data_IF_838064753818
#
_entry.id   IF_838064753818
#
_cell.length_a   1.000
_cell.length_b   1.000
_cell.length_c   1.000
_cell.angle_alpha   90.00
_cell.angle_beta   90.00
_cell.angle_gamma   90.00
#
_symmetry.space_group_name_H-M   'P 1'
#
loop_
_entity.id
_entity.type
_entity.pdbx_description
1 polymer ?
#
# COMPACT_ATOMS: atom_id res chain seq x y z
N UNK A 1 27.35 35.12 -20.33
CA UNK A 1 27.24 33.54 -20.04
C UNK A 1 27.20 33.41 -18.88
N UNK A 2 26.08 33.15 -18.33
CA UNK A 2 25.45 32.90 -16.84
C UNK A 2 23.93 32.89 -17.42
N UNK A 3 23.59 31.25 -17.87
CA UNK A 3 21.89 30.88 -18.00
C UNK A 3 21.84 29.03 -18.75
N UNK A 4 22.64 28.78 -17.79
CA UNK A 4 22.73 27.41 -18.73
C UNK A 4 23.03 26.17 -18.01
N UNK A 5 22.55 26.00 -16.69
CA UNK A 5 22.88 25.25 -15.29
C UNK A 5 22.30 24.55 -14.37
N UNK A 6 20.85 25.66 -14.18
CA UNK A 6 19.62 24.88 -13.73
C UNK A 6 18.70 23.90 -14.11
N UNK A 7 18.76 23.77 -15.04
CA UNK A 7 17.61 22.46 -15.80
C UNK A 7 17.86 21.04 -15.87
N UNK A 8 19.10 21.22 -15.22
CA UNK A 8 19.41 19.40 -15.41
C UNK A 8 19.21 18.88 -14.03
N UNK A 9 18.75 19.20 -13.10
CA UNK A 9 18.23 18.35 -11.48
C UNK A 9 17.19 17.81 -11.97
N UNK A 10 16.09 18.07 -12.62
CA UNK A 10 14.96 17.84 -12.26
C UNK A 10 14.16 16.65 -13.30
N UNK A 11 15.31 15.69 -14.19
CA UNK A 11 15.46 14.65 -14.97
C UNK A 11 15.91 13.09 -14.45
N UNK A 12 16.10 13.01 -13.50
CA UNK A 12 16.42 12.20 -12.92
C UNK A 12 15.36 10.78 -12.66
N UNK A 13 14.28 11.33 -13.58
CA UNK A 13 12.95 10.68 -13.28
C UNK A 13 12.78 9.68 -14.70
N UNK A 14 13.86 9.02 -14.57
CA UNK A 14 13.35 7.93 -15.24
C UNK A 14 12.97 6.93 -15.65
N UNK A 15 11.88 6.47 -14.21
CA UNK A 15 10.57 6.18 -14.28
C UNK A 15 9.59 6.80 -13.53
N UNK A 16 8.55 7.63 -13.67
CA UNK A 16 7.63 8.24 -12.65
C UNK A 16 6.67 7.35 -12.61
N UNK A 17 7.36 6.62 -11.09
CA UNK A 17 6.93 5.29 -10.66
C UNK A 17 5.78 5.94 -9.47
N UNK A 18 3.96 5.83 -9.97
CA UNK A 18 3.74 6.79 -8.86
C UNK A 18 3.43 5.51 -8.00
N UNK A 19 3.29 6.05 -6.10
CA UNK A 19 3.65 5.53 -5.35
C UNK A 19 2.19 6.00 -5.00
N UNK A 20 0.52 4.82 -4.32
CA UNK A 20 0.17 5.26 -3.62
C UNK A 20 0.38 4.35 -2.24
N UNK A 21 0.52 5.35 -1.08
CA UNK A 21 1.32 4.91 0.53
C UNK A 21 0.01 5.11 1.38
N UNK A 22 -0.51 4.24 1.86
CA UNK A 22 -1.99 4.37 2.40
C UNK A 22 -1.37 4.07 4.40
N UNK A 23 -1.88 4.56 4.92
CA UNK A 23 -2.15 3.90 6.72
C UNK A 23 -3.06 3.46 6.84
N UNK A 24 -3.31 2.13 7.71
CA UNK A 24 -4.59 1.44 7.77
C UNK A 24 -4.47 1.15 9.39
N UNK A 25 -5.12 1.56 10.27
CA UNK A 25 -4.85 1.01 11.51
C UNK A 25 -6.20 1.06 12.13
N UNK A 26 -6.67 -0.21 12.92
CA UNK A 26 -7.78 -0.83 14.29
C UNK A 26 -7.12 -1.08 15.21
N UNK A 27 -7.82 -0.25 15.85
CA UNK A 27 -7.14 -0.50 17.59
C UNK A 27 -8.14 -2.14 18.52
N UNK A 28 -8.06 -2.88 18.96
CA UNK A 28 -8.02 -3.47 20.04
C UNK A 28 -9.75 -3.26 20.95
N UNK A 29 -10.46 -3.84 20.38
CA UNK A 29 -12.16 -3.56 20.96
C UNK A 29 -12.59 -4.41 22.27
N UNK A 30 -11.91 -5.80 22.32
CA UNK A 30 -11.95 -7.09 23.00
C UNK A 30 -11.63 -8.45 22.35
N UNK A 31 -11.10 -9.50 23.40
CA UNK A 31 -10.44 -10.38 22.98
C UNK A 31 -11.05 -11.58 22.24
N UNK A 32 -12.09 -11.52 21.43
CA UNK A 32 -12.71 -12.53 20.24
C UNK A 32 -12.82 -11.49 18.92
N UNK A 33 -12.40 -10.07 19.14
CA UNK A 33 -12.77 -9.71 17.96
C UNK A 33 -11.54 -9.88 17.10
N UNK A 34 -11.71 -10.56 15.59
CA UNK A 34 -11.10 -10.16 14.70
C UNK A 34 -11.49 -9.17 13.79
N UNK A 35 -10.56 -8.19 13.16
CA UNK A 35 -10.91 -6.94 12.31
C UNK A 35 -9.59 -7.30 10.89
N UNK A 36 -11.14 -7.18 9.93
CA UNK A 36 -11.01 -7.32 8.31
C UNK A 36 -11.20 -5.97 7.53
N UNK A 37 -10.15 -6.19 7.00
CA UNK A 37 -10.08 -4.78 5.46
C UNK A 37 -10.07 -5.42 4.32
N UNK A 38 -10.80 -5.14 3.74
CA UNK A 38 -10.49 -5.12 2.06
C UNK A 38 -10.12 -4.04 1.14
N UNK A 39 -8.94 -3.61 1.12
CA UNK A 39 -8.24 -2.67 0.24
C UNK A 39 -8.74 -2.92 -1.31
N UNK A 40 -9.20 -2.42 -2.08
CA UNK A 40 -9.48 -2.35 -3.28
C UNK A 40 -8.46 -1.22 -3.98
N UNK A 41 -7.95 -1.36 -4.63
CA UNK A 41 -6.75 -0.53 -5.76
C UNK A 41 -7.23 -0.58 -7.20
N UNK A 42 -7.55 0.13 -8.04
CA UNK A 42 -7.59 1.85 -8.08
C UNK A 42 -8.92 2.05 -7.28
N UNK A 43 -8.90 3.06 -6.23
CA UNK A 43 -10.25 3.68 -5.86
C UNK A 43 -11.32 4.20 -6.61
N UNK A 44 -12.37 4.03 -6.55
CA UNK A 44 -13.23 4.14 -7.16
C UNK A 44 -13.34 5.84 -7.37
N UNK A 45 -13.17 5.73 -9.07
CA UNK A 45 -13.35 7.08 -9.95
C UNK A 45 -11.60 7.30 -10.24
N UNK A 46 -10.67 6.30 -9.95
CA UNK A 46 -9.38 6.27 -9.95
C UNK A 46 -8.90 5.35 -11.31
N UNK A 47 -8.09 5.95 -12.19
CA UNK A 47 -7.52 5.32 -13.41
C UNK A 47 -6.49 3.75 -12.50
N UNK A 48 -6.41 2.62 -13.08
CA UNK A 48 -5.63 1.77 -12.52
C UNK A 48 -5.13 1.54 -13.20
N UNK A 49 -3.45 2.02 -12.57
CA UNK A 49 -1.99 1.67 -12.97
C UNK A 49 -1.33 0.35 -13.03
N UNK A 50 -0.66 0.40 -14.33
CA UNK A 50 0.19 -0.95 -14.14
C UNK A 50 1.02 -1.08 -13.04
N UNK A 51 0.28 -2.50 -11.85
CA UNK A 51 1.40 -2.57 -10.82
C UNK A 51 2.80 -3.06 -10.79
N UNK A 52 3.37 -2.35 -10.62
CA UNK A 52 4.97 -2.92 -10.70
C UNK A 52 5.44 -3.70 -9.19
N UNK A 53 5.41 -3.10 -8.01
CA UNK A 53 5.18 -3.87 -7.05
C UNK A 53 3.91 -3.74 -6.17
N UNK A 54 3.92 -4.46 -5.06
CA UNK A 54 3.40 -3.80 -3.94
C UNK A 54 4.15 -4.28 -2.34
N UNK A 55 3.86 -3.18 -1.45
CA UNK A 55 4.89 -3.39 -0.19
C UNK A 55 3.79 -3.02 0.58
N UNK A 56 3.44 -4.65 1.85
CA UNK A 56 2.61 -4.21 2.48
C UNK A 56 3.53 -4.52 4.41
N UNK A 57 3.90 -3.31 5.04
CA UNK A 57 4.31 -3.33 6.10
C UNK A 57 3.42 -2.97 7.35
N UNK A 58 3.63 -4.44 8.08
CA UNK A 58 2.88 -4.67 9.67
C UNK A 58 4.04 -3.84 10.50
N UNK A 59 3.35 -2.91 11.48
CA UNK A 59 4.31 -1.47 12.21
C UNK A 59 3.92 -2.01 13.51
N UNK A 60 3.51 -3.48 13.77
CA UNK A 60 3.42 -4.21 15.11
C UNK A 60 4.47 -5.44 15.08
N UNK A 61 5.74 -5.02 15.70
CA UNK A 61 6.69 -5.37 15.93
C UNK A 61 6.92 -6.73 17.24
N UNK A 62 5.77 -6.72 17.70
CA UNK A 62 5.64 -7.51 18.88
C UNK A 62 4.91 -8.76 18.45
N UNK A 63 4.74 -8.93 17.16
CA UNK A 63 4.38 -10.53 17.07
C UNK A 63 2.63 -10.80 17.06
N UNK A 64 1.86 -9.49 17.24
CA UNK A 64 0.61 -9.30 17.72
C UNK A 64 -0.43 -8.71 16.48
N UNK A 65 0.26 -8.32 15.30
CA UNK A 65 0.22 -8.13 14.45
C UNK A 65 -1.17 -8.27 13.01
N UNK A 66 -1.09 -8.19 11.94
CA UNK A 66 -1.51 -9.02 11.37
C UNK A 66 -1.59 -9.86 10.26
N UNK A 67 -2.17 -9.89 9.26
CA UNK A 67 -1.82 -10.85 8.09
C UNK A 67 -2.44 -10.27 6.88
N UNK A 68 -1.74 -10.56 5.54
CA UNK A 68 -2.32 -9.24 4.38
C UNK A 68 -1.88 -10.65 3.42
N UNK A 69 -3.01 -10.47 2.51
CA UNK A 69 -3.39 -11.60 1.54
C UNK A 69 -4.09 -11.32 0.49
N UNK A 70 -3.23 -11.61 -0.88
CA UNK A 70 -3.74 -11.21 -1.89
C UNK A 70 -5.36 -12.00 -2.18
N UNK A 71 -6.18 -10.95 -2.69
CA UNK A 71 -7.43 -11.67 -3.10
C UNK A 71 -7.57 -12.05 -4.60
N UNK A 72 -7.17 -10.78 -4.99
CA UNK A 72 -7.38 -10.49 -6.84
C UNK A 72 -6.30 -9.37 -6.99
N UNK A 73 -6.05 -9.76 -8.54
CA UNK A 73 -5.03 -8.91 -9.53
C UNK A 73 -3.53 -8.85 -8.71
N UNK A 74 -3.08 -7.80 -8.87
CA UNK A 74 -1.82 -8.01 -8.00
C UNK A 74 -0.28 -7.18 -9.20
N UNK A 75 0.89 -7.31 -9.16
CA UNK A 75 1.74 -6.93 -9.87
C UNK A 75 1.56 -7.72 -11.35
N UNK A 76 1.55 -6.73 -12.43
CA UNK A 76 1.32 -7.15 -13.93
C UNK A 76 -0.07 -6.25 -14.19
N UNK A 77 -0.90 -6.26 -12.83
CA UNK A 77 -2.03 -6.00 -13.51
C UNK A 77 -1.88 -4.65 -12.74
N UNK A 78 -3.20 -3.86 -13.68
CA UNK A 78 -4.10 -2.51 -13.31
C UNK A 78 -4.59 -2.01 -12.19
N UNK A 79 -5.00 -3.26 -11.03
CA UNK A 79 -5.90 -3.75 -10.18
C UNK A 79 -5.64 -4.64 -9.11
N UNK A 80 -5.74 -4.21 -7.59
CA UNK A 80 -5.36 -5.08 -6.62
C UNK A 80 -6.31 -5.27 -6.15
N UNK A 81 -7.07 -6.25 -5.06
CA UNK A 81 -7.65 -6.13 -4.06
C UNK A 81 -6.84 -6.83 -2.94
N UNK A 82 -6.93 -6.47 -1.42
CA UNK A 82 -5.43 -7.04 -0.91
C UNK A 82 -6.64 -7.07 0.88
N UNK A 83 -6.77 -8.33 1.56
CA UNK A 83 -7.26 -8.75 2.29
C UNK A 83 -6.02 -8.31 3.72
N UNK A 84 -6.80 -7.28 4.65
CA UNK A 84 -5.85 -7.28 5.75
C UNK A 84 -6.95 -7.56 7.00
N UNK A 85 -5.96 -8.63 7.86
CA UNK A 85 -6.86 -9.60 8.93
C UNK A 85 -5.78 -9.20 10.18
N UNK A 86 -6.55 -8.83 10.98
CA UNK A 86 -5.73 -8.83 12.72
C UNK A 86 -5.64 -10.16 13.24
N UNK A 87 -4.93 -10.85 14.29
CA UNK A 87 -4.91 -11.69 15.07
C UNK A 87 -6.22 -11.25 15.59
N UNK A 88 -6.87 -12.58 16.62
CA UNK A 88 -8.02 -12.31 17.24
C UNK A 88 -7.75 -11.64 18.28
N UNK A 89 -8.42 -10.81 19.15
CA UNK A 89 -8.30 -10.52 20.32
C UNK A 89 -6.99 -9.29 20.75
N UNK A 90 -6.85 -8.90 18.98
CA UNK A 90 -6.07 -7.41 18.65
C UNK A 90 -5.97 -6.61 17.65
N UNK A 91 -5.79 -5.49 17.63
CA UNK A 91 -5.78 -4.78 16.15
C UNK A 91 -4.88 -4.77 14.78
N UNK A 92 -4.79 -3.85 14.15
CA UNK A 92 -3.55 -4.07 12.99
C UNK A 92 -3.20 -2.70 13.21
N UNK A 93 -1.81 -2.52 12.39
CA UNK A 93 -1.17 -1.39 11.72
C UNK A 93 -0.61 -1.56 10.74
N UNK A 94 -1.33 -1.38 8.93
CA UNK A 94 -0.61 -1.85 8.22
C UNK A 94 -0.38 -0.45 7.67
N UNK A 95 1.17 -0.10 6.95
CA UNK A 95 1.41 0.60 5.65
C UNK A 95 1.51 -0.19 4.86
N UNK A 96 0.30 0.14 3.66
CA UNK A 96 0.11 -0.51 2.02
C UNK A 96 0.51 0.52 0.89
N UNK A 97 1.93 0.22 0.04
CA UNK A 97 2.21 1.13 -0.55
C UNK A 97 2.14 0.26 -1.84
N UNK A 98 1.88 0.71 -2.90
CA UNK A 98 1.05 0.54 -4.37
C UNK A 98 2.30 1.28 -5.32
N UNK A 99 3.26 0.50 -5.85
CA UNK A 99 3.66 1.14 -6.94
C UNK A 99 3.27 0.69 -8.59
N UNK A 100 2.98 2.20 -9.64
CA UNK A 100 2.95 1.61 -10.71
C UNK A 100 3.20 2.45 -11.67
N UNK A 101 3.16 2.35 -13.30
CA UNK A 101 3.59 3.72 -13.82
C UNK A 101 2.47 3.51 -14.64
#
# INVERSE_FOLDING_TARGET
MKSLVFAAILVSFGAVVICQSHNYFWGYKGPYDVKTLDLVYPLKGQLGRNISAINITDQYINGKGGYASLLAGGIGYNHTTIHLKSQRGNGFSFIVEIYGR
#
